data_IF_355177365118
#
_entry.id   IF_355177365118
#
_cell.length_a   1.000
_cell.length_b   1.000
_cell.length_c   1.000
_cell.angle_alpha   90.00
_cell.angle_beta   90.00
_cell.angle_gamma   90.00
#
_symmetry.space_group_name_H-M   'P 1'
#
loop_
_entity.id
_entity.type
_entity.pdbx_description
1 polymer ?
#
# COMPACT_ATOMS: atom_id res chain seq x y z
N UNK A 1 -17.38 2.21 10.84
CA UNK A 1 -17.21 2.73 8.97
C UNK A 1 -18.00 3.65 8.17
N UNK A 2 -19.35 2.16 8.23
CA UNK A 2 -20.73 1.76 7.30
C UNK A 2 -21.43 3.16 7.79
N UNK A 3 -21.65 3.71 8.49
CA UNK A 3 -22.72 4.67 9.21
C UNK A 3 -22.04 6.29 9.71
N UNK A 4 -20.49 6.75 9.29
CA UNK A 4 -19.85 8.00 9.58
C UNK A 4 -19.63 8.16 8.08
N UNK A 5 -19.45 9.62 7.90
CA UNK A 5 -17.93 10.15 7.00
C UNK A 5 -17.37 10.34 7.79
N UNK A 6 -16.15 10.90 7.24
CA UNK A 6 -14.56 11.12 7.34
C UNK A 6 -14.95 12.14 8.48
N UNK A 7 -15.79 13.45 8.28
CA UNK A 7 -16.02 14.54 8.81
C UNK A 7 -16.20 14.17 10.14
N UNK A 8 -17.36 13.19 10.59
CA UNK A 8 -17.56 12.69 11.74
C UNK A 8 -16.50 12.65 12.94
N UNK A 9 -15.20 12.12 12.53
CA UNK A 9 -14.17 12.22 13.25
C UNK A 9 -12.97 12.86 13.21
N UNK A 10 -13.19 14.13 12.52
CA UNK A 10 -12.35 15.17 12.59
C UNK A 10 -12.07 15.98 13.33
N UNK A 11 -13.51 16.19 13.96
CA UNK A 11 -13.03 17.31 16.00
C UNK A 11 -13.58 16.28 16.87
N UNK A 12 -13.63 14.94 16.72
CA UNK A 12 -13.94 14.38 18.09
C UNK A 12 -13.13 14.55 18.99
N UNK A 13 -13.23 14.76 20.32
CA UNK A 13 -12.50 14.89 21.41
C UNK A 13 -10.88 14.52 21.11
N UNK A 14 -10.44 13.34 20.83
CA UNK A 14 -9.36 12.63 20.46
C UNK A 14 -8.85 13.46 19.63
N UNK A 15 -9.11 13.54 18.53
CA UNK A 15 -8.25 13.99 17.60
C UNK A 15 -8.27 16.07 17.98
N UNK A 16 -8.85 16.05 18.49
CA UNK A 16 -9.20 17.79 19.19
C UNK A 16 -7.81 17.70 20.03
N UNK A 17 -7.80 16.67 20.85
CA UNK A 17 -6.58 16.36 21.97
C UNK A 17 -5.29 15.91 21.29
N UNK A 18 -5.34 15.35 20.47
CA UNK A 18 -4.01 14.66 20.01
C UNK A 18 -3.51 16.21 19.12
N UNK A 19 -4.41 17.09 18.62
CA UNK A 19 -3.88 17.93 17.93
C UNK A 19 -3.08 18.99 18.83
N UNK A 20 -4.06 19.32 19.70
CA UNK A 20 -3.42 20.06 20.95
C UNK A 20 -2.16 19.68 21.96
N UNK A 21 -1.81 18.45 21.88
CA UNK A 21 -0.85 17.75 22.53
C UNK A 21 0.36 17.82 21.89
N UNK A 22 0.11 17.16 20.46
CA UNK A 22 0.90 17.28 19.70
C UNK A 22 1.92 19.04 19.27
N UNK A 23 1.03 20.14 19.11
CA UNK A 23 1.38 21.57 19.28
C UNK A 23 1.88 21.90 20.51
N UNK A 24 1.40 21.29 22.07
CA UNK A 24 2.78 21.35 23.05
C UNK A 24 3.83 20.35 23.22
N UNK A 25 4.74 19.83 22.39
CA UNK A 25 5.32 19.15 21.74
C UNK A 25 4.97 17.80 22.58
N UNK A 26 3.91 17.20 23.10
CA UNK A 26 3.76 15.81 23.27
C UNK A 26 3.97 14.77 22.40
N UNK A 27 4.55 13.78 22.99
CA UNK A 27 4.71 12.35 21.77
C UNK A 27 3.38 10.83 22.53
N UNK A 28 2.35 11.07 21.03
CA UNK A 28 1.26 10.13 21.84
C UNK A 28 1.83 9.22 21.21
N UNK A 29 1.22 8.35 22.41
CA UNK A 29 1.21 6.46 22.22
C UNK A 29 0.99 6.37 20.63
N UNK A 30 0.51 6.80 20.27
CA UNK A 30 0.13 6.33 18.62
C UNK A 30 0.84 6.40 17.59
N UNK A 31 2.23 7.62 17.97
CA UNK A 31 2.91 7.62 17.33
C UNK A 31 4.61 7.17 17.54
N UNK A 32 4.70 6.02 18.96
CA UNK A 32 5.59 5.60 19.28
C UNK A 32 6.31 4.53 18.31
N UNK A 33 6.29 4.04 17.21
CA UNK A 33 6.94 3.73 16.37
C UNK A 33 7.95 4.66 15.83
N UNK A 34 7.28 5.78 15.34
CA UNK A 34 8.10 6.39 14.55
C UNK A 34 9.36 7.07 15.70
N UNK A 35 8.58 7.74 16.68
CA UNK A 35 9.51 8.25 18.05
C UNK A 35 10.67 7.29 18.47
N UNK A 36 10.26 6.10 18.30
CA UNK A 36 11.38 4.95 18.93
C UNK A 36 12.57 4.67 17.89
N UNK A 37 12.09 5.06 16.20
CA UNK A 37 13.10 4.78 14.55
C UNK A 37 13.63 6.12 15.28
N UNK A 38 13.50 7.35 15.87
CA UNK A 38 14.17 8.67 15.74
C UNK A 38 15.19 8.26 16.64
N UNK A 39 14.90 7.92 17.61
CA UNK A 39 15.59 7.75 18.65
C UNK A 39 16.89 6.60 18.39
N UNK A 40 16.64 5.91 17.66
CA UNK A 40 17.70 5.02 16.85
C UNK A 40 18.35 5.19 15.83
N UNK A 41 18.45 6.64 15.37
CA UNK A 41 18.95 7.17 14.46
C UNK A 41 18.34 6.83 13.26
N UNK A 42 17.04 6.04 13.14
CA UNK A 42 16.61 6.27 12.08
C UNK A 42 15.63 7.42 11.30
N UNK A 43 15.52 7.26 10.06
CA UNK A 43 13.99 8.93 9.82
C UNK A 43 13.04 7.73 9.32
N UNK A 44 12.24 8.25 10.62
CA UNK A 44 11.18 7.61 10.67
C UNK A 44 10.13 8.30 9.44
N UNK A 45 8.39 7.33 9.01
CA UNK A 45 7.59 7.95 7.71
C UNK A 45 7.12 9.33 8.68
N UNK A 46 7.28 9.62 9.66
CA UNK A 46 6.86 10.86 10.33
C UNK A 46 7.68 11.67 9.48
N UNK A 47 9.00 11.27 10.02
CA UNK A 47 9.96 12.63 9.28
C UNK A 47 9.60 12.71 7.88
N UNK A 48 9.63 11.69 7.12
CA UNK A 48 9.38 11.93 5.55
C UNK A 48 8.28 12.43 5.55
N UNK A 49 7.18 12.25 6.10
CA UNK A 49 5.50 12.75 5.80
C UNK A 49 5.50 14.29 5.79
N UNK A 50 6.26 14.80 7.20
CA UNK A 50 6.65 16.27 7.81
C UNK A 50 7.57 17.06 6.37
N UNK A 51 8.44 16.59 6.12
CA UNK A 51 9.31 17.16 4.19
C UNK A 51 8.27 17.12 3.35
N UNK A 52 7.50 16.38 2.92
CA UNK A 52 6.95 15.97 1.73
C UNK A 52 5.51 17.30 2.08
N UNK A 53 5.23 16.88 3.23
CA UNK A 53 3.66 18.11 3.37
C UNK A 53 3.87 19.48 3.31
N UNK A 54 5.29 19.76 4.00
CA UNK A 54 5.66 20.57 4.20
C UNK A 54 6.12 21.89 3.46
N UNK A 55 6.22 20.83 1.75
CA UNK A 55 6.53 21.58 0.79
C UNK A 55 4.92 22.26 -0.18
N UNK A 56 4.23 21.58 0.25
CA UNK A 56 2.93 21.68 0.00
C UNK A 56 1.52 22.58 0.69
N UNK A 57 2.31 22.55 1.80
CA UNK A 57 1.19 23.08 2.98
C UNK A 57 2.15 23.69 4.27
N UNK A 58 1.50 25.42 3.92
CA UNK A 58 2.16 25.94 5.07
C UNK A 58 1.49 25.58 6.55
N UNK A 59 2.38 25.28 7.54
CA UNK A 59 2.04 25.13 8.80
C UNK A 59 1.70 25.67 9.65
N UNK A 60 2.06 27.06 9.52
CA UNK A 60 1.50 28.42 10.11
C UNK A 60 -0.64 28.59 9.63
N UNK A 61 -0.14 28.35 8.59
CA UNK A 61 -1.59 28.81 8.02
C UNK A 61 -3.00 27.55 8.36
N UNK A 62 -2.27 26.73 8.62
CA UNK A 62 -2.94 25.25 9.58
C UNK A 62 -3.05 25.94 10.75
N UNK A 63 -2.49 26.05 11.74
CA UNK A 63 -2.25 26.66 13.01
C UNK A 63 -3.17 27.44 13.19
N UNK A 64 -3.25 28.55 12.40
CA UNK A 64 -4.00 29.61 12.71
C UNK A 64 -5.52 29.24 12.27
N UNK A 65 -5.72 28.14 11.46
CA UNK A 65 -7.83 28.03 11.24
C UNK A 65 -7.81 26.99 12.57
N UNK A 66 -6.64 26.67 13.37
CA UNK A 66 -7.15 25.52 14.11
C UNK A 66 -7.72 26.76 15.72
N UNK A 67 -8.76 26.15 16.08
CA UNK A 67 -9.66 26.91 17.22
C UNK A 67 -8.95 26.77 18.37
N UNK A 68 -9.06 27.34 19.92
CA UNK A 68 -8.19 26.71 21.38
C UNK A 68 -8.67 25.76 21.36
N UNK A 69 -9.80 25.20 21.36
CA UNK A 69 -10.18 24.15 21.83
C UNK A 69 -9.73 22.49 21.08
N UNK A 70 -8.76 23.09 19.94
CA UNK A 70 -8.15 21.71 18.92
C UNK A 70 -9.14 21.48 17.76
N UNK A 71 -10.29 22.02 17.45
CA UNK A 71 -10.78 22.00 16.23
C UNK A 71 -10.14 22.76 14.92
N UNK A 72 -10.61 21.88 14.09
CA UNK A 72 -10.26 22.65 12.97
C UNK A 72 -11.48 22.48 11.60
N UNK A 73 -11.07 23.18 10.73
CA UNK A 73 -11.87 22.98 9.27
C UNK A 73 -12.19 21.82 8.99
N UNK A 74 -12.90 21.24 8.09
CA UNK A 74 -12.28 19.40 7.61
C UNK A 74 -12.09 20.11 6.37
N UNK A 75 -10.95 18.98 5.98
CA UNK A 75 -9.74 19.22 5.17
C UNK A 75 -9.34 17.77 5.33
N UNK A 76 -9.60 17.08 3.98
CA UNK A 76 -8.64 15.58 4.04
C UNK A 76 -8.19 16.22 2.62
N UNK A 77 -6.30 16.09 2.48
CA UNK A 77 -5.50 16.29 2.02
C UNK A 77 -4.56 15.08 1.14
N UNK A 78 -4.75 13.82 2.39
CA UNK A 78 -3.94 12.68 2.62
C UNK A 78 -5.05 11.44 2.52
N UNK A 79 -5.32 10.41 1.91
CA UNK A 79 -5.82 9.41 2.36
C UNK A 79 -4.76 7.99 1.48
N UNK A 80 -5.13 7.18 2.64
CA UNK A 80 -4.35 5.89 2.51
C UNK A 80 -5.53 5.01 3.26
N UNK A 81 -5.79 4.11 1.71
CA UNK A 81 -7.02 3.41 1.84
C UNK A 81 -6.70 1.95 1.41
N UNK A 82 -7.40 1.24 2.50
CA UNK A 82 -7.52 -0.75 2.20
C UNK A 82 -8.84 -0.77 1.14
N UNK A 83 -8.60 -1.08 0.07
CA UNK A 83 -9.51 -1.39 -0.75
C UNK A 83 -10.24 -3.27 -0.43
N UNK A 84 -10.52 -3.50 0.75
CA UNK A 84 -10.59 -5.00 1.15
C UNK A 84 -9.35 -5.94 0.84
N UNK A 85 -9.88 -7.28 0.33
CA UNK A 85 -8.97 -7.92 0.25
C UNK A 85 -9.50 -8.83 -1.39
N UNK A 86 -10.16 -8.91 -2.14
CA UNK A 86 -10.37 -8.99 -3.35
C UNK A 86 -8.85 -8.97 -4.09
N UNK A 87 -8.92 -10.21 -4.23
CA UNK A 87 -7.13 -10.57 -5.28
C UNK A 87 -7.68 -11.62 -6.19
N UNK A 88 -6.79 -11.71 -7.31
CA UNK A 88 -6.73 -12.37 -8.21
C UNK A 88 -5.03 -13.42 -7.82
N UNK A 89 -4.79 -13.12 -7.34
CA UNK A 89 -3.17 -14.30 -6.61
C UNK A 89 -3.23 -14.67 -4.77
N UNK A 90 -2.82 -15.49 -4.72
CA UNK A 90 -2.37 -16.09 -3.63
C UNK A 90 -0.93 -16.75 -3.07
N UNK A 91 -0.28 -15.26 -3.33
CA UNK A 91 0.82 -15.46 -2.48
C UNK A 91 1.06 -16.00 -1.20
N UNK A 92 2.46 -16.39 -1.57
CA UNK A 92 2.76 -17.89 -0.11
C UNK A 92 3.02 -17.02 0.99
N UNK A 93 3.01 -15.55 0.86
CA UNK A 93 3.23 -14.68 2.58
C UNK A 93 2.02 -14.29 2.95
N UNK A 94 0.78 -14.17 1.83
CA UNK A 94 -0.02 -13.50 2.08
C UNK A 94 -1.24 -14.49 3.11
N UNK A 95 -2.21 -14.20 3.09
CA UNK A 95 -3.57 -14.97 4.27
C UNK A 95 -4.77 -13.89 4.13
N UNK A 96 -6.18 -14.69 4.13
CA UNK A 96 -7.26 -14.24 3.68
C UNK A 96 -7.78 -12.69 4.35
N UNK A 97 -6.67 -12.36 4.66
CA UNK A 97 -7.05 -10.60 5.46
C UNK A 97 -6.26 -9.55 3.88
N UNK A 98 -5.54 -10.48 3.06
CA UNK A 98 -5.02 -10.11 2.18
C UNK A 98 -5.03 -10.03 0.68
N UNK A 99 -5.74 -11.25 0.64
CA UNK A 99 -6.12 -12.20 -0.42
C UNK A 99 -7.34 -13.39 -0.38
N UNK A 100 -8.64 -13.13 -0.87
CA UNK A 100 -9.67 -13.58 -0.64
C UNK A 100 -9.55 -15.18 -1.14
N UNK A 101 -8.56 -15.07 -2.42
CA UNK A 101 -8.33 -16.78 -2.63
C UNK A 101 -7.42 -17.30 -1.92
N UNK A 102 -7.39 -17.01 -0.68
CA UNK A 102 -6.62 -18.13 0.64
C UNK A 102 -7.91 -18.54 1.27
N UNK A 103 -9.26 -17.50 1.36
CA UNK A 103 -10.18 -18.13 2.33
C UNK A 103 -10.73 -19.65 2.03
N UNK A 104 -10.40 -20.21 1.10
CA UNK A 104 -10.85 -21.91 1.01
C UNK A 104 -9.87 -22.71 1.78
N UNK A 105 -8.61 -22.58 1.38
CA UNK A 105 -6.98 -23.39 1.70
C UNK A 105 -7.35 -22.79 3.14
N UNK A 106 -7.70 -21.90 3.78
CA UNK A 106 -7.65 -21.36 5.28
C UNK A 106 -8.81 -21.80 5.92
N UNK A 107 -9.72 -21.99 5.64
CA UNK A 107 -10.82 -23.03 6.24
C UNK A 107 -10.13 -24.33 6.00
N UNK A 108 -9.27 -24.79 5.13
CA UNK A 108 -9.24 -26.77 5.64
C UNK A 108 -8.01 -26.43 7.02
N UNK A 109 -6.66 -25.36 6.96
CA UNK A 109 -6.21 -25.86 7.47
C UNK A 109 -6.65 -25.34 9.28
N UNK A 110 -7.64 -24.89 9.21
CA UNK A 110 -8.43 -24.74 10.64
C UNK A 110 -8.87 -25.58 10.97
N UNK A 111 -9.39 -26.74 10.54
CA UNK A 111 -9.39 -27.85 10.83
C UNK A 111 -8.42 -29.44 11.13
N UNK A 112 -6.93 -29.10 10.91
CA UNK A 112 -6.21 -29.54 10.95
C UNK A 112 -5.95 -29.30 12.75
N UNK A 113 -4.53 -29.95 12.66
CA UNK A 113 -4.09 -30.06 14.13
C UNK A 113 -3.23 -29.13 14.38
N UNK A 114 -2.87 -28.22 13.24
CA UNK A 114 -2.22 -26.72 13.27
C UNK A 114 -3.06 -25.42 13.50
N UNK A 115 -4.53 -25.82 13.63
CA UNK A 115 -5.23 -24.31 13.73
C UNK A 115 -4.94 -23.68 14.77
N UNK A 116 -4.38 -23.58 15.55
CA UNK A 116 -4.01 -22.48 16.72
C UNK A 116 -2.64 -21.90 16.17
N UNK A 117 -2.02 -22.41 15.89
CA UNK A 117 -0.82 -22.24 14.90
C UNK A 117 -0.96 -20.57 13.69
N UNK A 118 -1.50 -21.19 13.30
CA UNK A 118 -2.99 -20.61 11.75
C UNK A 118 -3.39 -19.38 12.54
N UNK A 119 -4.05 -19.65 13.52
CA UNK A 119 -4.95 -18.75 14.18
C UNK A 119 -4.32 -17.69 14.90
N UNK A 120 -2.96 -17.75 15.26
CA UNK A 120 -1.89 -16.68 15.94
C UNK A 120 -1.13 -15.88 14.63
N UNK A 121 -0.84 -16.48 13.82
CA UNK A 121 -0.11 -16.05 12.50
C UNK A 121 -0.78 -15.10 11.61
N UNK A 122 -2.47 -14.85 11.89
CA UNK A 122 -3.35 -14.04 10.81
C UNK A 122 -4.14 -13.63 11.86
N UNK A 123 -4.33 -12.14 11.62
CA UNK A 123 -5.31 -11.26 11.61
C UNK A 123 -6.26 -11.77 11.28
N UNK A 124 -6.64 -12.54 10.50
CA UNK A 124 -8.13 -13.37 9.86
C UNK A 124 -8.53 -13.65 11.12
N UNK A 125 -9.84 -13.14 10.85
CA UNK A 125 -11.11 -13.14 11.94
C UNK A 125 -12.59 -13.12 11.01
N UNK A 126 -12.41 -14.57 11.39
CA UNK A 126 -14.01 -14.50 10.77
C UNK A 126 -15.00 -13.95 10.94
N UNK A 127 -15.07 -13.43 11.98
CA UNK A 127 -16.45 -12.28 12.37
C UNK A 127 -16.29 -10.78 11.99
N UNK A 128 -14.82 -10.48 11.45
CA UNK A 128 -14.50 -9.32 10.68
C UNK A 128 -14.57 -9.53 8.72
N UNK A 129 -15.14 -10.55 8.84
CA UNK A 129 -14.89 -10.78 6.82
C UNK A 129 -15.68 -9.74 6.72
N UNK A 130 -16.78 -9.24 7.39
CA UNK A 130 -17.75 -7.52 6.83
C UNK A 130 -16.74 -6.93 6.56
N UNK A 131 -15.52 -6.78 7.31
CA UNK A 131 -14.59 -5.53 7.29
C UNK A 131 -13.60 -5.59 6.01
N UNK A 132 -13.78 -6.23 5.42
CA UNK A 132 -12.64 -6.60 4.10
C UNK A 132 -13.86 -6.20 2.98
N UNK A 133 -15.10 -6.02 3.07
CA UNK A 133 -16.26 -5.85 2.44
C UNK A 133 -17.25 -4.05 2.46
N UNK A 134 -16.01 -3.37 3.35
CA UNK A 134 -16.53 -2.46 4.02
C UNK A 134 -16.88 -1.06 2.86
N UNK A 135 -16.17 -1.11 1.86
CA UNK A 135 -16.23 -0.19 0.95
C UNK A 135 -17.39 -0.46 -0.43
N UNK A 136 -18.16 -1.73 -0.15
CA UNK A 136 -19.40 -1.85 -1.29
C UNK A 136 -20.68 -1.22 -0.03
N UNK A 137 -20.43 -1.36 0.86
CA UNK A 137 -21.28 -0.71 1.84
C UNK A 137 -21.34 0.77 2.53
N UNK A 138 -20.78 1.28 1.97
CA UNK A 138 -19.87 2.98 2.41
C UNK A 138 -20.11 4.02 1.71
N UNK A 139 -21.92 4.19 1.25
CA UNK A 139 -22.15 4.92 -0.33
C UNK A 139 -21.44 6.18 0.55
N UNK A 140 -22.03 6.43 2.16
CA UNK A 140 -21.74 7.52 3.00
C UNK A 140 -20.50 8.42 3.02
N UNK A 141 -19.74 7.25 3.05
CA UNK A 141 -17.81 7.24 3.28
C UNK A 141 -17.58 8.11 1.22
N UNK A 142 -18.03 7.10 0.38
CA UNK A 142 -17.86 7.24 -0.97
C UNK A 142 -18.58 8.93 -1.29
N UNK A 143 -19.78 9.10 -0.97
CA UNK A 143 -19.97 10.49 -1.30
C UNK A 143 -19.49 11.58 -0.70
N UNK A 144 -19.09 11.33 0.66
CA UNK A 144 -18.17 12.46 1.93
C UNK A 144 -17.12 12.70 0.49
N UNK A 145 -16.27 11.45 0.38
CA UNK A 145 -15.06 11.52 -0.27
C UNK A 145 -15.55 12.21 -1.73
N UNK A 146 -16.38 11.86 -2.42
CA UNK A 146 -16.43 12.90 -3.95
C UNK A 146 -16.95 14.32 -3.74
N UNK A 147 -17.59 14.44 -2.48
CA UNK A 147 -17.66 16.04 -2.18
C UNK A 147 -16.53 16.72 -1.37
N UNK A 148 -15.35 15.94 -1.36
CA UNK A 148 -14.33 16.66 -0.62
C UNK A 148 -12.84 16.37 -1.78
N UNK A 149 -13.39 16.12 -2.95
CA UNK A 149 -12.16 15.32 -3.73
C UNK A 149 -11.27 16.43 -4.22
N UNK A 150 -11.74 17.74 -4.61
CA UNK A 150 -11.13 18.97 -4.47
C UNK A 150 -10.01 19.09 -3.71
N UNK A 151 -10.27 18.71 -2.33
CA UNK A 151 -9.08 19.42 -1.40
C UNK A 151 -7.96 18.28 -1.63
N UNK A 152 -7.95 16.70 -2.31
CA UNK A 152 -7.07 15.98 -2.28
C UNK A 152 -5.46 16.47 -2.57
N UNK A 153 -4.82 16.18 -2.52
CA UNK A 153 -3.00 16.31 -2.97
C UNK A 153 -2.60 15.07 -3.41
N UNK A 154 -2.78 13.67 -2.54
CA UNK A 154 -1.95 12.51 -2.83
C UNK A 154 -3.07 11.20 -1.96
N UNK A 155 -3.31 10.09 -2.75
CA UNK A 155 -4.01 8.80 -2.70
C UNK A 155 -2.60 8.38 -2.59
N UNK A 156 -2.80 6.97 -1.65
CA UNK A 156 -2.41 5.66 -1.55
C UNK A 156 -3.27 4.39 -1.35
N UNK A 157 -3.40 3.91 -2.45
CA UNK A 157 -4.44 2.79 -2.41
C UNK A 157 -3.66 1.19 -2.46
N UNK A 158 -4.50 0.47 -1.22
CA UNK A 158 -3.50 -0.99 -0.98
C UNK A 158 -4.96 -1.66 -0.99
N UNK A 159 -4.53 -2.98 -0.87
CA UNK A 159 -6.26 -4.12 -0.71
C UNK A 159 -5.83 -5.53 -0.72
N UNK A 160 -6.63 -6.56 -1.76
CA UNK A 160 -5.92 -7.30 -2.08
C UNK A 160 -5.17 -7.18 -3.33
N UNK A 161 -5.70 -6.63 -4.66
CA UNK A 161 -5.56 -5.95 -5.52
C UNK A 161 -6.45 -5.14 -5.82
N UNK A 162 -6.00 -3.86 -6.04
CA UNK A 162 -6.80 -2.51 -6.19
C UNK A 162 -7.19 -3.03 -8.09
N UNK A 163 -6.43 -3.12 -9.06
CA UNK A 163 -6.91 -3.13 -10.35
C UNK A 163 -7.88 -4.04 -10.32
N UNK A 164 -8.76 -5.15 -9.68
CA UNK A 164 -9.56 -6.28 -9.60
C UNK A 164 -10.65 -5.68 -9.12
N UNK A 165 -10.75 -4.61 -8.38
CA UNK A 165 -11.36 -4.15 -7.55
C UNK A 165 -12.56 -2.64 -7.92
N UNK A 166 -13.57 -2.90 -8.76
CA UNK A 166 -14.30 -2.16 -9.35
C UNK A 166 -14.56 -0.76 -8.75
N UNK A 167 -14.68 -0.55 -7.57
CA UNK A 167 -14.85 0.76 -6.54
C UNK A 167 -13.21 1.62 -6.79
N UNK A 168 -12.05 1.23 -7.07
CA UNK A 168 -10.83 1.24 -7.34
C UNK A 168 -10.94 2.35 -8.80
N UNK A 169 -11.88 1.51 -9.95
CA UNK A 169 -12.39 2.37 -11.27
C UNK A 169 -12.98 3.27 -11.02
N UNK A 170 -14.31 3.19 -9.78
CA UNK A 170 -15.01 4.40 -10.03
C UNK A 170 -14.47 4.89 -9.24
N UNK A 171 -13.56 5.24 -8.22
CA UNK A 171 -12.54 6.79 -7.57
C UNK A 171 -12.14 6.96 -8.39
N UNK A 172 -11.19 6.50 -9.80
CA UNK A 172 -10.64 7.03 -10.63
C UNK A 172 -11.28 7.78 -11.55
N UNK A 173 -12.57 7.15 -11.53
CA UNK A 173 -13.66 7.83 -12.58
C UNK A 173 -14.28 9.32 -11.81
N UNK A 174 -14.26 9.33 -10.36
CA UNK A 174 -15.15 10.59 -9.80
C UNK A 174 -13.48 11.39 -9.91
N UNK A 175 -12.48 11.02 -9.83
CA UNK A 175 -11.81 12.18 -9.79
C UNK A 175 -11.56 12.90 -11.18
N UNK A 176 -11.64 12.06 -12.45
CA UNK A 176 -11.10 12.60 -13.55
C UNK A 176 -12.62 13.39 -14.00
N UNK A 177 -14.12 13.11 -13.87
CA UNK A 177 -15.01 13.36 -14.50
C UNK A 177 -15.35 14.79 -13.35
N UNK A 178 -14.93 15.10 -12.07
CA UNK A 178 -15.02 16.19 -11.43
C UNK A 178 -13.67 17.51 -11.44
N UNK A 179 -12.83 16.74 -12.43
CA UNK A 179 -11.87 17.86 -13.04
C UNK A 179 -11.02 17.92 -11.60
N UNK A 180 -10.62 16.72 -11.23
CA UNK A 180 -9.70 17.19 -9.93
C UNK A 180 -8.73 16.07 -9.69
N UNK A 181 -8.41 15.26 -11.32
CA UNK A 181 -7.38 14.07 -11.25
C UNK A 181 -5.86 15.28 -11.27
N UNK A 182 -6.00 16.16 -12.14
CA UNK A 182 -4.69 17.12 -12.41
C UNK A 182 -4.25 17.46 -11.84
N UNK A 183 -4.53 17.04 -10.17
CA UNK A 183 -4.20 17.90 -9.11
C UNK A 183 -3.20 16.55 -7.88
N UNK A 184 -4.13 15.76 -8.35
CA UNK A 184 -4.24 14.47 -7.40
C UNK A 184 -2.68 13.92 -7.50
N UNK A 185 -2.33 13.42 -6.50
CA UNK A 185 -0.79 12.25 -6.50
C UNK A 185 -1.09 11.00 -6.64
N UNK A 186 -1.23 9.73 -7.13
CA UNK A 186 -2.08 8.75 -7.09
C UNK A 186 -0.78 7.49 -6.90
N UNK A 187 -0.69 7.23 -5.98
CA UNK A 187 0.10 5.94 -5.28
C UNK A 187 -0.75 4.67 -4.93
N UNK A 188 -0.01 3.19 -5.45
CA UNK A 188 -0.46 1.89 -5.46
C UNK A 188 0.41 0.96 -5.47
N UNK A 189 -0.09 0.22 -4.75
CA UNK A 189 0.73 -1.78 -4.67
C UNK A 189 -0.19 -2.46 -5.96
N UNK A 190 0.21 -2.94 -6.57
CA UNK A 190 -0.57 -3.67 -7.41
C UNK A 190 0.72 -5.05 -7.62
N UNK A 191 -0.45 -6.31 -8.04
CA UNK A 191 0.27 -7.59 -8.83
C UNK A 191 0.83 -7.35 -9.85
N UNK A 192 0.14 -6.11 -11.14
CA UNK A 192 0.34 -6.14 -12.45
C UNK A 192 0.10 -6.96 -12.80
N UNK A 193 -1.16 -7.97 -12.71
CA UNK A 193 -1.64 -8.96 -13.67
C UNK A 193 -3.09 -8.03 -14.52
N UNK A 194 -3.14 -7.00 -14.38
CA UNK A 194 -4.69 -6.72 -15.14
C UNK A 194 -4.07 -5.37 -16.22
N UNK A 195 -4.10 -5.84 -17.08
CA UNK A 195 -3.84 -5.54 -18.15
C UNK A 195 -4.89 -4.19 -18.69
N UNK A 196 -5.23 -3.64 -18.18
CA UNK A 196 -6.52 -2.53 -18.78
C UNK A 196 -6.22 -1.74 -19.41
N UNK A 197 -7.14 -1.21 -20.67
CA UNK A 197 -6.94 -0.19 -21.38
C UNK A 197 -6.96 0.93 -20.66
N UNK A 198 -8.64 1.12 -20.00
CA UNK A 198 -8.97 2.10 -19.35
C UNK A 198 -8.44 2.77 -18.45
N UNK A 199 -7.65 1.63 -17.46
CA UNK A 199 -6.91 2.15 -16.45
C UNK A 199 -5.21 3.15 -17.03
N UNK A 200 -5.11 2.88 -17.79
CA UNK A 200 -3.88 3.08 -18.83
C UNK A 200 -4.21 4.60 -19.05
N UNK A 201 -5.85 4.77 -19.58
CA UNK A 201 -6.18 5.98 -19.59
C UNK A 201 -6.43 6.95 -18.63
N UNK A 202 -7.06 6.98 -17.54
CA UNK A 202 -7.23 7.04 -16.40
C UNK A 202 -6.37 7.88 -15.97
N UNK A 203 -5.18 7.17 -15.55
CA UNK A 203 -3.67 7.30 -15.42
C UNK A 203 -3.42 8.81 -15.85
N UNK A 204 -3.34 8.93 -17.54
CA UNK A 204 -3.04 10.12 -17.96
C UNK A 204 -3.96 11.34 -17.81
N UNK A 205 -4.76 11.10 -16.67
CA UNK A 205 -5.49 12.66 -16.13
C UNK A 205 -4.76 12.93 -14.87
N UNK A 206 -4.07 12.23 -14.41
CA UNK A 206 -3.63 12.49 -12.70
C UNK A 206 -2.27 13.12 -12.69
N UNK A 207 -2.10 13.69 -11.80
CA UNK A 207 -0.81 14.90 -12.02
C UNK A 207 0.32 13.96 -11.69
N UNK A 208 -0.15 13.10 -11.12
CA UNK A 208 1.48 11.88 -10.86
C UNK A 208 0.72 10.34 -10.51
N UNK A 209 1.53 9.54 -10.77
CA UNK A 209 1.11 8.30 -10.58
C UNK A 209 2.14 7.11 -10.51
N UNK A 210 2.17 7.01 -9.29
CA UNK A 210 3.67 5.91 -8.71
C UNK A 210 3.10 4.30 -8.42
N UNK A 211 3.35 3.46 -9.37
CA UNK A 211 2.79 2.35 -9.63
C UNK A 211 4.33 1.24 -8.56
N UNK A 212 3.80 0.72 -7.75
CA UNK A 212 4.91 -0.31 -6.51
C UNK A 212 3.88 -1.79 -7.05
N UNK A 213 4.92 -2.30 -8.97
CA UNK A 213 4.64 -3.84 -9.19
C UNK A 213 5.28 -4.53 -8.21
N UNK A 214 4.58 -5.47 -7.32
CA UNK A 214 5.21 -6.70 -6.63
C UNK A 214 5.87 -7.77 -7.53
N UNK A 215 6.39 -8.24 -6.89
CA UNK A 215 7.52 -9.23 -7.83
C UNK A 215 8.56 -9.65 -6.79
N UNK A 216 8.38 -10.90 -6.25
CA UNK A 216 9.41 -11.82 -5.87
C UNK A 216 10.39 -12.51 -5.89
N UNK A 217 10.84 -12.24 -7.49
CA UNK A 217 12.06 -13.43 -8.10
C UNK A 217 11.46 -13.47 -9.55
N UNK A 218 12.04 -13.79 -10.06
CA UNK A 218 12.41 -14.08 -11.84
C UNK A 218 11.83 -15.40 -11.97
N UNK A 219 11.30 -16.07 -13.17
CA UNK A 219 11.03 -17.59 -13.27
C UNK A 219 9.91 -18.34 -12.41
N UNK A 220 10.73 -19.62 -12.20
CA UNK A 220 9.95 -20.86 -11.66
C UNK A 220 9.50 -19.92 -9.82
N UNK A 221 10.70 -19.11 -9.72
CA UNK A 221 10.08 -18.90 -8.30
C UNK A 221 9.20 -17.45 -7.93
N UNK A 222 8.90 -16.69 -8.94
CA UNK A 222 8.33 -15.81 -9.13
C UNK A 222 6.45 -16.58 -9.48
N UNK A 223 6.53 -18.05 -9.87
CA UNK A 223 5.32 -18.17 -10.12
C UNK A 223 5.28 -19.17 -8.96
N UNK A 224 6.17 -19.96 -8.25
CA UNK A 224 5.94 -20.21 -6.61
C UNK A 224 5.76 -19.60 -6.02
N UNK A 225 5.68 -18.30 -5.64
CA UNK A 225 5.90 -16.98 -4.55
C UNK A 225 4.30 -16.88 -4.63
N UNK A 226 4.09 -15.94 -6.60
CA UNK A 226 3.22 -15.18 -6.49
C UNK A 226 2.08 -16.33 -7.39
N UNK A 227 1.57 -17.57 -7.37
CA UNK A 227 0.71 -18.62 -6.85
C UNK A 227 -0.80 -17.79 -7.21
N UNK A 228 -1.67 -17.82 -8.64
CA UNK A 228 -1.43 -18.73 -9.60
C UNK A 228 -0.93 -17.95 -10.77
N UNK A 229 -0.09 -16.54 -10.48
CA UNK A 229 0.71 -16.22 -11.67
C UNK A 229 1.77 -16.78 -12.69
N UNK A 230 2.11 -16.68 -13.41
CA UNK A 230 3.00 -17.07 -14.44
C UNK A 230 4.10 -16.07 -14.66
N UNK A 231 5.12 -16.90 -15.11
CA UNK A 231 6.59 -15.47 -15.35
C UNK A 231 6.20 -14.95 -16.53
N UNK A 232 5.60 -15.79 -17.53
CA UNK A 232 4.84 -15.21 -19.01
C UNK A 232 4.00 -13.90 -18.60
N UNK A 233 2.78 -14.44 -18.09
CA UNK A 233 2.08 -12.96 -17.76
C UNK A 233 2.97 -11.81 -17.36
N UNK A 234 3.92 -12.39 -16.00
CA UNK A 234 4.54 -11.09 -15.82
C UNK A 234 5.43 -10.45 -16.28
N UNK A 235 6.11 -10.91 -17.47
CA UNK A 235 6.89 -10.48 -18.41
C UNK A 235 6.32 -9.87 -19.29
N UNK A 236 4.86 -9.87 -19.32
CA UNK A 236 3.54 -9.35 -20.35
C UNK A 236 3.38 -7.75 -19.54
N UNK A 237 2.76 -7.59 -18.51
CA UNK A 237 2.46 -7.18 -17.06
C UNK A 237 4.03 -5.78 -17.49
N UNK A 238 4.98 -6.25 -17.20
CA UNK A 238 6.39 -5.60 -17.44
C UNK A 238 6.57 -4.85 -18.96
N UNK A 239 6.39 -5.17 -19.72
CA UNK A 239 6.55 -4.52 -21.11
C UNK A 239 5.14 -3.91 -21.25
N UNK A 240 3.90 -4.28 -20.53
CA UNK A 240 3.08 -3.00 -20.53
C UNK A 240 2.79 -1.89 -20.12
N UNK A 241 3.43 -2.33 -18.81
CA UNK A 241 4.08 -1.11 -17.62
C UNK A 241 4.55 -0.09 -17.91
N UNK A 242 5.75 -0.83 -18.51
CA UNK A 242 6.83 0.09 -19.29
C UNK A 242 6.39 1.06 -20.40
N UNK A 243 5.29 0.86 -21.04
CA UNK A 243 4.76 1.99 -22.23
C UNK A 243 3.74 2.65 -21.36
N UNK A 244 3.82 2.95 -20.19
CA UNK A 244 2.39 3.68 -19.72
C UNK A 244 3.22 5.41 -19.89
N UNK A 245 1.87 6.57 -19.81
CA UNK A 245 2.56 7.71 -19.80
C UNK A 245 3.68 8.25 -18.97
N UNK A 246 4.00 9.06 -19.56
CA UNK A 246 5.27 9.79 -18.82
C UNK A 246 4.87 10.63 -17.29
N UNK A 247 3.77 10.55 -16.76
CA UNK A 247 3.34 10.89 -15.55
C UNK A 247 3.32 10.11 -14.76
N UNK A 248 3.18 8.82 -15.47
CA UNK A 248 3.79 7.56 -14.31
C UNK A 248 4.92 6.54 -13.95
N UNK A 249 4.79 6.76 -12.69
CA UNK A 249 6.70 5.89 -12.50
C UNK A 249 6.12 4.82 -11.89
N UNK A 250 6.85 3.72 -12.76
CA UNK A 250 6.71 2.54 -12.09
C UNK A 250 8.09 2.34 -11.48
N UNK A 251 7.99 1.51 -10.27
CA UNK A 251 8.81 0.70 -9.61
C UNK A 251 8.36 -1.11 -9.18
N UNK A 252 9.46 -1.65 -8.91
CA UNK A 252 9.23 -2.75 -8.62
C UNK A 252 9.46 -3.13 -7.06
N UNK A 253 8.98 -3.69 -6.25
CA UNK A 253 8.57 -3.73 -5.10
C UNK A 253 9.07 -5.77 -4.48
N UNK A 254 10.01 -5.87 -3.98
CA UNK A 254 10.12 -7.31 -3.39
C UNK A 254 9.94 -7.38 -2.20
N UNK A 255 9.12 -8.51 -1.39
CA UNK A 255 9.21 -8.80 -0.06
C UNK A 255 10.63 -9.87 0.30
N UNK A 256 11.89 -9.53 0.58
CA UNK A 256 12.68 -10.21 0.85
C UNK A 256 11.85 -11.36 1.95
N UNK A 257 12.14 -12.67 1.96
CA UNK A 257 12.16 -13.66 2.92
C UNK A 257 12.45 -15.01 2.47
N UNK A 258 12.62 -16.26 3.05
CA UNK A 258 13.52 -17.24 3.12
C UNK A 258 13.18 -18.01 1.84
N UNK A 259 12.67 -17.90 1.21
CA UNK A 259 12.35 -18.27 -0.66
C UNK A 259 13.28 -17.67 -1.49
N UNK A 260 13.35 -16.38 -1.22
CA UNK A 260 14.05 -15.46 -2.37
C UNK A 260 15.43 -14.96 -1.78
N UNK A 261 15.41 -14.81 -0.58
CA UNK A 261 16.64 -14.69 0.16
C UNK A 261 18.27 -14.22 -0.69
N UNK A 262 18.46 -15.45 -1.10
CA UNK A 262 19.20 -16.20 -1.79
C UNK A 262 19.28 -15.92 -3.07
N UNK A 263 18.25 -15.62 -3.93
CA UNK A 263 17.93 -14.86 -5.32
C UNK A 263 18.12 -13.48 -5.48
N UNK A 264 18.25 -12.97 -4.50
CA UNK A 264 18.02 -11.34 -5.02
C UNK A 264 19.00 -10.51 -5.54
N UNK A 265 20.30 -10.87 -5.44
CA UNK A 265 21.51 -10.76 -6.29
C UNK A 265 21.26 -11.01 -8.06
N UNK A 266 20.98 -12.36 -8.08
CA UNK A 266 20.49 -12.71 -9.16
C UNK A 266 19.19 -11.49 -10.00
N UNK A 267 18.15 -11.60 -9.50
CA UNK A 267 17.22 -10.43 -9.41
C UNK A 267 17.46 -9.41 -9.92
N UNK A 268 18.06 -8.68 -8.93
CA UNK A 268 18.58 -7.25 -9.41
C UNK A 268 19.53 -7.44 -10.86
N UNK A 269 20.51 -8.60 -10.83
CA UNK A 269 21.36 -8.43 -12.12
C UNK A 269 20.16 -8.73 -13.43
N UNK A 270 18.88 -9.40 -13.31
CA UNK A 270 18.41 -9.76 -14.10
C UNK A 270 17.65 -8.45 -14.50
N UNK A 271 17.15 -7.76 -13.45
CA UNK A 271 16.76 -5.95 -13.78
C UNK A 271 17.57 -5.23 -14.84
N UNK A 272 18.69 -5.11 -13.97
CA UNK A 272 19.79 -4.68 -14.75
C UNK A 272 19.91 -4.62 -16.01
N UNK A 273 19.65 -5.60 -16.98
CA UNK A 273 19.94 -6.19 -18.27
C UNK A 273 18.46 -5.70 -18.81
N UNK A 274 17.43 -5.74 -17.99
CA UNK A 274 16.61 -5.33 -19.19
C UNK A 274 16.87 -3.99 -19.72
N UNK A 275 16.17 -3.62 -20.97
CA UNK A 275 16.09 -2.26 -21.56
C UNK A 275 14.52 -1.67 -21.44
N UNK A 276 14.23 -1.48 -20.10
CA UNK A 276 12.90 -0.38 -19.53
C UNK A 276 13.19 1.26 -19.66
N UNK A 277 12.26 1.42 -20.21
CA UNK A 277 12.36 3.05 -20.34
C UNK A 277 12.11 3.63 -19.03
N UNK A 278 10.14 3.04 -18.44
CA UNK A 278 9.39 3.65 -17.41
C UNK A 278 10.34 3.07 -15.95
N UNK A 279 10.66 1.58 -16.47
CA UNK A 279 10.76 0.97 -14.94
C UNK A 279 12.68 1.11 -14.86
N UNK A 280 12.95 2.03 -14.72
CA UNK A 280 14.31 2.32 -14.60
C UNK A 280 14.82 2.11 -13.12
N UNK A 281 14.33 2.89 -12.06
CA UNK A 281 14.84 3.18 -10.94
C UNK A 281 13.93 3.00 -9.83
N UNK A 282 13.79 2.55 -7.93
CA UNK A 282 13.06 2.65 -7.54
C UNK A 282 12.36 4.46 -7.30
N UNK A 283 11.17 4.41 -7.20
CA UNK A 283 10.60 5.90 -7.20
C UNK A 283 10.90 6.57 -5.52
N UNK A 284 11.79 7.71 -5.57
CA UNK A 284 11.95 8.73 -4.36
C UNK A 284 12.96 7.67 -3.45
N UNK A 285 13.54 6.31 -3.60
CA UNK A 285 14.73 6.25 -3.05
C UNK A 285 16.25 5.92 -3.40
N UNK A 286 16.08 6.07 -5.23
CA UNK A 286 17.18 5.47 -6.02
C UNK A 286 17.43 4.15 -5.99
N UNK A 287 17.33 2.89 -6.31
CA UNK A 287 17.25 1.71 -6.68
C UNK A 287 17.38 1.13 -7.88
N UNK A 288 17.60 -0.44 -7.91
CA UNK A 288 16.95 -0.53 -8.83
C UNK A 288 15.47 -1.82 -8.45
N UNK A 289 15.35 -1.89 -7.42
CA UNK A 289 14.29 -2.68 -6.50
C UNK A 289 14.09 -2.16 -5.14
N UNK A 290 12.86 -1.55 -4.97
CA UNK A 290 12.57 -1.70 -3.74
C UNK A 290 12.37 -2.85 -3.06
N UNK A 291 13.35 -2.95 -1.76
CA UNK A 291 13.16 -4.55 -0.77
C UNK A 291 12.17 -4.27 0.55
N UNK A 292 11.62 -4.89 0.80
CA UNK A 292 10.74 -4.96 1.74
C UNK A 292 10.71 -6.26 2.52
N UNK A 293 11.46 -6.22 4.11
CA UNK A 293 12.10 -7.72 4.79
C UNK A 293 10.51 -8.00 4.95
N UNK A 294 9.83 -9.32 5.04
CA UNK A 294 9.00 -10.02 5.26
C UNK A 294 8.98 -10.35 7.16
N UNK A 295 8.17 -10.24 8.12
CA UNK A 295 8.00 -10.36 9.36
C UNK A 295 6.81 -10.99 9.56
N UNK A 296 5.94 -11.30 8.97
CA UNK A 296 4.87 -12.14 8.90
C UNK A 296 4.38 -13.02 7.46
N UNK A 297 4.17 -14.08 7.80
CA UNK A 297 3.87 -15.33 8.57
C UNK A 297 5.29 -15.30 8.61
N UNK A 298 5.79 -15.81 10.10
CA UNK A 298 7.29 -15.71 10.44
C UNK A 298 7.94 -17.07 9.81
N UNK A 299 7.16 -18.23 9.66
CA UNK A 299 8.16 -19.60 8.87
C UNK A 299 8.60 -18.79 7.61
N UNK A 300 8.35 -17.66 6.61
CA UNK A 300 8.73 -17.57 5.90
C UNK A 300 9.84 -16.28 5.81
N UNK A 301 9.62 -15.63 7.29
CA UNK A 301 10.99 -14.68 7.05
C UNK A 301 12.56 -15.23 7.17
N UNK A 302 13.60 -14.26 6.62
CA UNK A 302 14.85 -14.55 6.53
C UNK A 302 15.69 -15.57 7.71
N UNK A 303 14.59 -14.61 9.09
CA UNK A 303 15.10 -15.30 10.44
C UNK A 303 15.40 -16.36 10.24
N UNK A 304 14.60 -17.52 9.73
CA UNK A 304 14.47 -19.02 9.84
C UNK A 304 15.36 -19.41 9.01
N UNK A 305 16.42 -19.13 8.23
CA UNK A 305 17.72 -19.47 7.76
C UNK A 305 18.67 -20.28 8.88
N UNK A 306 19.23 -20.87 8.31
CA UNK A 306 20.55 -21.65 9.18
C UNK A 306 21.33 -20.28 9.03
N UNK A 307 22.38 -20.02 10.23
CA UNK A 307 22.99 -19.56 10.29
C UNK A 307 24.43 -19.07 9.58
N UNK A 308 24.24 -20.27 8.96
CA UNK A 308 25.50 -20.98 6.94
C UNK A 308 24.85 -19.99 6.00
N UNK A 309 23.86 -20.53 5.96
CA UNK A 309 23.32 -19.43 5.06
C UNK A 309 23.29 -18.30 4.73
N UNK A 310 22.99 -18.02 6.08
CA UNK A 310 23.24 -16.24 6.27
C UNK A 310 24.31 -15.49 6.11
N UNK A 311 25.51 -16.60 6.37
CA UNK A 311 26.32 -15.90 6.15
C UNK A 311 26.97 -15.87 5.07
N UNK A 312 26.34 -16.85 4.08
CA UNK A 312 26.57 -16.58 2.77
C UNK A 312 25.93 -15.78 1.49
N UNK A 313 24.81 -15.12 2.31
CA UNK A 313 23.86 -14.46 1.58
C UNK A 313 24.65 -12.50 1.75
N UNK A 314 25.46 -12.55 3.01
CA UNK A 314 26.17 -11.22 3.66
C UNK A 314 27.12 -11.30 2.84
#
# INVERSE_FOLDING_TARGET
LHKYKPEDYWNTKYMKNLRLGMLQGERPNVCRKCYKEEESGYRSKRMWENDLWSEQLDYNKIVDKMSEDGSMPYGIHYIDMKLGNKCNLACVMCNPADSSLWIPDWNKLKKCDISSEVDNQTYWNKNEAGAYNWYKKSETYWDSLKENIDQLYSVYIIGGEPTVNPEFYKFLRDCVETNNAEHIDLRFNTNGQTLDEELKELYTHFKSVTLHLSMDGTHDRYTYIRYPGTWEDQLDSLHWHDQLSNNVTVGIDCTAMALNAWHLPDFIVWKMNQKFKNITVYPNFGGMIGVHILWQPSMLSVQVLPKELKKEIL
#
